data_IF_270141384189
#
_entry.id   IF_270141384189
#
_cell.length_a   1.000
_cell.length_b   1.000
_cell.length_c   1.000
_cell.angle_alpha   90.00
_cell.angle_beta   90.00
_cell.angle_gamma   90.00
#
_symmetry.space_group_name_H-M   'P 1'
#
loop_
_entity.id
_entity.type
_entity.pdbx_description
1 polymer ?
#
# COMPACT_ATOMS: atom_id res chain seq x y z
N UNK A 1 10.50 -0.61 -28.96
CA UNK A 1 9.03 -0.78 -27.33
C UNK A 1 9.16 -1.19 -26.63
N UNK A 2 10.08 -1.71 -25.80
CA UNK A 2 9.80 -2.53 -24.85
C UNK A 2 10.36 -2.44 -23.39
N UNK A 3 9.48 -2.24 -22.83
CA UNK A 3 9.48 -2.04 -21.61
C UNK A 3 7.91 -2.34 -20.85
N UNK A 4 8.04 -3.51 -20.04
CA UNK A 4 7.58 -3.50 -18.89
C UNK A 4 8.54 -4.43 -17.66
N UNK A 5 9.11 -3.60 -17.03
CA UNK A 5 9.81 -4.22 -15.79
C UNK A 5 9.61 -4.64 -14.69
N UNK A 6 9.82 -6.53 -15.03
CA UNK A 6 9.26 -6.98 -13.81
C UNK A 6 10.47 -6.36 -12.53
N UNK A 7 9.47 -5.54 -11.64
CA UNK A 7 10.25 -5.53 -10.23
C UNK A 7 11.41 -4.82 -10.10
N UNK A 8 11.20 -3.12 -10.48
CA UNK A 8 11.70 -2.11 -9.98
C UNK A 8 11.10 -1.53 -9.07
N UNK A 9 10.30 -2.46 -7.97
CA UNK A 9 9.10 -1.31 -7.38
C UNK A 9 10.11 -1.14 -5.78
N UNK A 10 11.26 -1.24 -5.43
CA UNK A 10 11.69 -1.39 -3.93
C UNK A 10 12.03 -0.16 -3.70
N UNK A 11 11.84 0.83 -4.14
CA UNK A 11 12.49 2.50 -3.73
C UNK A 11 11.40 3.60 -4.19
N UNK A 12 9.77 3.25 -3.99
CA UNK A 12 9.00 3.68 -4.18
C UNK A 12 8.16 4.27 -3.14
N UNK A 13 8.41 3.73 -1.91
CA UNK A 13 7.82 4.25 -0.37
C UNK A 13 8.60 4.47 0.15
N UNK A 14 8.52 5.63 1.24
CA UNK A 14 9.38 6.41 2.03
C UNK A 14 8.34 6.21 3.25
N UNK A 15 8.82 5.82 4.67
CA UNK A 15 8.41 5.18 5.84
C UNK A 15 9.20 6.70 6.76
N UNK A 16 7.63 7.24 7.49
CA UNK A 16 8.39 8.29 8.62
C UNK A 16 9.45 7.82 9.68
N UNK A 17 9.65 6.33 9.92
CA UNK A 17 10.23 5.86 10.88
C UNK A 17 11.90 5.87 10.31
N UNK A 18 11.86 5.67 9.28
CA UNK A 18 12.99 5.41 8.64
C UNK A 18 14.10 6.97 8.03
N UNK A 19 13.21 7.66 7.61
CA UNK A 19 13.42 9.14 7.98
C UNK A 19 13.65 10.06 8.89
N UNK A 20 13.13 9.78 9.85
CA UNK A 20 12.95 10.30 10.96
C UNK A 20 14.05 9.92 11.81
N UNK A 21 15.05 8.53 11.21
CA UNK A 21 15.66 7.67 12.35
C UNK A 21 17.13 8.95 11.36
N UNK A 22 16.99 9.68 10.36
CA UNK A 22 18.05 9.86 9.38
C UNK A 22 17.97 11.37 9.21
N UNK A 23 17.23 12.01 9.87
CA UNK A 23 16.53 13.47 10.54
C UNK A 23 16.22 14.60 9.56
N UNK A 24 15.66 13.01 8.47
CA UNK A 24 14.48 13.63 6.93
C UNK A 24 12.92 14.18 7.55
N UNK A 25 12.85 14.87 8.40
CA UNK A 25 11.26 14.94 8.90
C UNK A 25 10.83 15.99 7.68
N UNK A 26 11.95 17.21 7.35
CA UNK A 26 11.99 18.48 7.18
C UNK A 26 11.19 17.96 5.90
N UNK A 27 12.20 17.35 5.07
CA UNK A 27 11.77 16.58 3.51
C UNK A 27 10.98 15.81 3.50
N UNK A 28 10.44 14.94 4.37
CA UNK A 28 9.06 14.56 4.32
C UNK A 28 7.60 15.41 4.39
N UNK A 29 7.76 16.65 5.03
CA UNK A 29 6.83 17.60 5.13
C UNK A 29 6.99 18.52 3.74
N UNK A 30 8.01 18.51 3.16
CA UNK A 30 7.92 19.72 1.57
C UNK A 30 7.94 18.65 0.75
N UNK A 31 8.17 17.39 0.88
CA UNK A 31 7.40 16.46 -0.33
C UNK A 31 6.40 16.80 -0.49
N UNK A 32 5.76 15.56 0.79
CA UNK A 32 4.17 15.89 1.25
C UNK A 32 3.62 17.64 0.28
N UNK A 33 3.83 18.37 0.85
CA UNK A 33 3.20 19.65 0.60
C UNK A 33 3.17 20.16 -0.31
N UNK A 34 4.24 20.06 -1.63
CA UNK A 34 4.54 19.75 -2.86
C UNK A 34 3.70 19.05 -3.33
N UNK A 35 3.01 18.32 -3.23
CA UNK A 35 2.41 16.97 -3.48
C UNK A 35 3.46 15.60 -4.15
N UNK A 36 4.69 15.79 -4.26
CA UNK A 36 5.66 14.65 -4.65
C UNK A 36 5.57 13.39 -3.87
N UNK A 37 4.57 13.31 -2.65
CA UNK A 37 4.43 12.21 -1.93
C UNK A 37 3.01 12.45 -0.97
N UNK A 38 2.13 11.43 -1.06
CA UNK A 38 0.76 11.17 -0.61
C UNK A 38 0.60 10.46 0.63
N UNK A 39 0.20 10.38 1.58
CA UNK A 39 -0.14 9.52 2.39
C UNK A 39 -0.42 8.36 2.02
N UNK A 40 0.34 6.93 1.85
CA UNK A 40 -1.01 5.54 1.64
C UNK A 40 -1.47 5.20 3.00
N UNK A 41 -0.74 5.20 3.75
CA UNK A 41 -0.83 4.53 5.35
C UNK A 41 -0.16 5.22 6.84
N UNK A 42 -0.32 4.11 7.51
CA UNK A 42 -0.13 5.08 8.93
C UNK A 42 1.48 4.90 8.38
N UNK A 43 2.64 6.20 8.52
CA UNK A 43 3.69 6.36 8.84
C UNK A 43 4.56 5.93 7.89
N UNK A 44 3.46 5.82 6.07
CA UNK A 44 4.17 5.39 5.08
C UNK A 44 3.45 6.23 3.61
N UNK A 45 4.68 6.39 2.97
CA UNK A 45 4.17 7.63 1.56
C UNK A 45 4.37 6.63 0.54
N UNK A 46 3.61 7.41 -0.58
CA UNK A 46 4.63 7.42 -1.64
C UNK A 46 4.24 7.98 -2.97
N UNK A 47 4.44 8.40 -3.99
CA UNK A 47 4.09 8.93 -4.92
C UNK A 47 2.87 8.95 -5.84
N UNK A 48 2.16 10.10 -5.77
CA UNK A 48 0.84 10.28 -5.96
C UNK A 48 0.42 9.14 -6.80
N UNK A 49 -0.73 8.52 -7.12
CA UNK A 49 -0.92 8.12 -8.24
C UNK A 49 -1.38 8.76 -9.60
N UNK A 50 -0.97 8.70 -10.83
CA UNK A 50 -1.02 9.37 -11.78
C UNK A 50 -2.98 9.84 -11.96
N UNK A 51 -3.25 11.35 -12.24
CA UNK A 51 -4.59 11.74 -12.05
C UNK A 51 -5.26 11.63 -13.37
N UNK A 52 -4.53 11.51 -14.11
CA UNK A 52 -5.23 11.50 -15.72
C UNK A 52 -5.51 10.19 -16.34
N UNK A 53 -5.05 9.23 -15.47
CA UNK A 53 -6.16 7.50 -15.63
C UNK A 53 -7.36 7.68 -15.29
N UNK A 54 -8.30 6.76 -15.60
CA UNK A 54 -9.71 6.14 -15.84
C UNK A 54 -9.26 5.93 -14.65
N UNK A 55 -10.48 6.39 -13.14
CA UNK A 55 -10.83 6.44 -11.82
C UNK A 55 -10.54 5.06 -11.63
N UNK A 56 -11.43 4.09 -12.29
CA UNK A 56 -11.33 2.78 -11.54
C UNK A 56 -9.49 1.87 -12.01
N UNK A 57 -8.66 2.56 -12.94
CA UNK A 57 -7.51 2.08 -12.80
C UNK A 57 -6.56 2.90 -11.33
N UNK A 58 -6.97 4.40 -11.32
CA UNK A 58 -6.46 5.18 -10.38
C UNK A 58 -6.93 3.86 -8.62
N UNK A 59 -8.07 3.80 -8.95
CA UNK A 59 -8.94 3.60 -7.44
C UNK A 59 -7.94 2.11 -7.50
N UNK A 60 -7.79 1.47 -8.50
CA UNK A 60 -6.76 -0.31 -8.56
C UNK A 60 -5.29 0.30 -8.46
N UNK A 61 -4.81 1.18 -8.68
CA UNK A 61 -3.16 1.73 -8.31
C UNK A 61 -3.10 1.77 -7.15
N UNK A 62 -4.00 2.91 -6.38
CA UNK A 62 -3.80 3.26 -5.17
C UNK A 62 -4.33 2.20 -3.92
N UNK A 63 -4.93 1.03 -4.64
CA UNK A 63 -5.34 0.21 -3.60
C UNK A 63 -4.04 -1.14 -3.51
N UNK A 64 -3.65 -0.75 -4.73
CA UNK A 64 -2.54 -1.86 -4.92
C UNK A 64 -1.09 -1.50 -3.45
N UNK A 65 -0.97 0.06 -3.96
CA UNK A 65 -0.23 0.88 -2.63
C UNK A 65 -0.24 0.53 -1.77
N UNK A 66 -1.82 0.41 -1.22
CA UNK A 66 -1.92 0.22 0.37
C UNK A 66 -1.66 -0.89 0.53
N UNK A 67 -1.82 -2.57 -0.55
CA UNK A 67 -1.06 -3.95 0.14
C UNK A 67 0.44 -3.69 -0.08
N UNK A 68 0.63 -2.84 -0.56
CA UNK A 68 2.18 -2.87 -0.81
C UNK A 68 3.13 -2.44 0.37
N UNK A 69 2.02 -0.86 1.31
CA UNK A 69 2.83 -0.56 2.57
C UNK A 69 2.11 -1.48 3.53
N UNK A 70 1.58 -2.22 3.53
CA UNK A 70 1.02 -3.28 4.25
C UNK A 70 2.02 -4.40 4.81
N UNK A 71 2.76 -4.90 3.12
CA UNK A 71 4.00 -5.73 3.47
C UNK A 71 4.74 -4.96 3.98
N UNK A 72 4.91 -3.96 3.63
CA UNK A 72 6.47 -3.00 4.13
C UNK A 72 6.22 -2.67 5.75
N UNK A 73 5.26 -3.06 6.22
CA UNK A 73 5.21 -2.39 7.92
C UNK A 73 4.86 -3.82 8.68
N UNK A 74 4.05 -4.89 8.20
CA UNK A 74 3.85 -5.61 9.08
C UNK A 74 4.96 -6.70 9.36
N UNK A 75 5.11 -6.83 10.73
CA UNK A 75 6.09 -8.06 11.14
C UNK A 75 7.13 -8.75 10.95
N UNK A 76 5.70 -10.04 10.35
CA UNK A 76 5.84 -11.19 9.44
C UNK A 76 5.24 -10.75 7.88
N UNK A 77 5.64 -11.52 6.84
CA UNK A 77 5.18 -11.47 5.98
C UNK A 77 3.53 -11.70 5.21
N UNK A 78 2.53 -10.79 5.22
CA UNK A 78 1.02 -10.88 5.57
C UNK A 78 0.87 -12.04 4.65
N UNK A 79 -0.33 -12.93 4.33
CA UNK A 79 -1.46 -13.86 3.37
C UNK A 79 -2.43 -12.78 3.25
N UNK A 80 -2.19 -12.24 1.67
CA UNK A 80 -3.33 -11.24 1.58
C UNK A 80 -4.50 -12.16 0.85
N UNK A 81 -5.76 -11.93 1.36
CA UNK A 81 -7.13 -12.43 0.90
C UNK A 81 -8.46 -11.73 0.22
N UNK A 82 -9.66 -12.59 -0.03
CA UNK A 82 -10.25 -11.85 -0.53
C UNK A 82 -10.22 -11.09 -1.61
N UNK A 83 -10.71 -9.51 -1.51
CA UNK A 83 -9.97 -8.44 -2.64
C UNK A 83 -8.85 -7.88 -2.84
N UNK A 84 -7.76 -7.99 -1.78
CA UNK A 84 -6.94 -7.39 -1.96
C UNK A 84 -5.83 -8.72 -2.65
N UNK A 85 -6.17 -10.32 -2.62
CA UNK A 85 -5.57 -11.27 -3.79
C UNK A 85 -5.80 -11.14 -4.68
N UNK A 86 -7.39 -11.01 -4.60
CA UNK A 86 -7.63 -10.73 -6.20
C UNK A 86 -6.94 -9.43 -7.00
N UNK A 87 -6.54 -8.21 -6.23
CA UNK A 87 -6.02 -7.30 -6.66
C UNK A 87 -4.46 -7.91 -7.28
N UNK A 88 -4.15 -8.77 -6.51
CA UNK A 88 -3.07 -9.06 -6.77
C UNK A 88 -2.45 -9.53 -7.73
N UNK A 89 -3.36 -10.97 -7.89
CA UNK A 89 -3.30 -11.85 -9.21
C UNK A 89 -4.06 -11.45 -10.56
N UNK A 90 -4.08 -10.06 -10.31
CA UNK A 90 -4.76 -9.19 -11.32
C UNK A 90 -5.98 -9.15 -11.89
N UNK A 91 -7.05 -9.36 -11.18
CA UNK A 91 -8.44 -10.33 -11.51
C UNK A 91 -9.36 -8.62 -11.24
N UNK A 92 -10.25 -8.62 -12.24
CA UNK A 92 -10.95 -7.75 -12.13
C UNK A 92 -12.05 -7.48 -10.68
N UNK A 93 -12.21 -6.33 -10.44
CA UNK A 93 -12.97 -6.02 -9.43
C UNK A 93 -14.47 -5.20 -9.78
N UNK A 94 -15.48 -6.31 -9.61
CA UNK A 94 -16.66 -5.46 -10.21
C UNK A 94 -17.01 -4.34 -9.20
N UNK A 95 -17.10 -4.13 -7.88
CA UNK A 95 -17.46 -3.41 -7.00
C UNK A 95 -16.59 -3.01 -6.81
N UNK A 96 -16.97 -1.35 -6.07
CA UNK A 96 -15.66 -0.10 -5.36
C UNK A 96 -15.21 -1.04 -4.23
N UNK A 97 -13.49 -0.73 -4.44
CA UNK A 97 -12.14 -1.13 -4.04
C UNK A 97 -12.68 -0.92 -2.40
N UNK A 98 -12.56 -1.59 -1.41
CA UNK A 98 -12.15 -1.75 -0.54
C UNK A 98 -11.13 -1.18 0.15
N UNK A 99 -11.35 0.45 1.23
CA UNK A 99 -10.07 0.96 1.87
C UNK A 99 -8.94 -0.19 2.57
N UNK A 100 -9.59 -0.93 2.90
CA UNK A 100 -9.01 -1.69 4.03
C UNK A 100 -8.50 -3.02 2.70
N UNK A 101 -6.88 -3.55 3.60
CA UNK A 101 -6.46 -4.53 2.84
C UNK A 101 -6.73 -5.05 3.83
N UNK A 102 -6.86 -6.70 2.69
CA UNK A 102 -7.45 -7.72 3.44
C UNK A 102 -6.48 -8.86 3.79
N UNK A 103 -5.79 -9.69 5.00
CA UNK A 103 -5.03 -10.73 5.17
C UNK A 103 -5.93 -11.69 5.79
N UNK A 104 -5.06 -12.75 5.62
CA UNK A 104 -5.40 -13.68 7.13
C UNK A 104 -4.29 -13.87 7.97
N UNK A 105 -4.52 -14.14 9.06
CA UNK A 105 -4.05 -14.46 10.13
C UNK A 105 -4.09 -16.20 11.23
N UNK A 106 -3.23 -16.52 11.50
CA UNK A 106 -3.65 -17.97 11.57
C UNK A 106 -3.71 -17.83 13.11
N UNK A 107 -4.07 -18.58 13.76
CA UNK A 107 -5.52 -19.01 15.05
C UNK A 107 -4.61 -18.36 16.27
N UNK A 108 -3.45 -18.57 16.02
CA UNK A 108 -2.64 -17.77 17.47
C UNK A 108 -1.61 -16.65 16.86
N UNK A 109 -1.94 -16.08 15.54
CA UNK A 109 -1.41 -15.14 15.72
C UNK A 109 -1.66 -13.42 15.84
N UNK A 110 -2.62 -13.58 16.92
CA UNK A 110 -2.14 -12.35 17.79
C UNK A 110 -2.96 -10.90 17.01
N UNK A 111 -3.02 -10.92 16.24
CA UNK A 111 -3.30 -9.75 15.77
C UNK A 111 -4.85 -8.82 15.37
N UNK A 112 -5.27 -7.67 15.49
CA UNK A 112 -6.20 -7.04 15.51
C UNK A 112 -6.76 -6.04 14.48
N UNK A 113 -8.03 -6.71 13.56
CA UNK A 113 -7.78 -5.48 12.50
C UNK A 113 -7.56 -3.68 13.11
N UNK A 114 -7.30 -2.73 12.19
CA UNK A 114 -6.85 -1.62 12.11
C UNK A 114 -7.41 -0.97 10.90
N UNK A 115 -7.52 0.30 10.93
CA UNK A 115 -8.02 1.46 10.17
C UNK A 115 -7.16 1.16 8.90
N UNK A 116 -6.10 0.31 8.70
CA UNK A 116 -5.28 0.02 7.61
C UNK A 116 -5.65 -1.52 7.15
N UNK A 117 -6.31 -2.46 7.51
CA UNK A 117 -6.18 -3.35 7.22
C UNK A 117 -7.22 -4.39 8.31
N UNK A 118 -7.97 -5.24 7.47
CA UNK A 118 -8.54 -6.21 8.15
C UNK A 118 -8.00 -7.90 8.18
N UNK A 119 -7.73 -8.09 9.67
CA UNK A 119 -7.41 -9.49 9.66
C UNK A 119 -8.76 -10.20 9.65
N UNK A 120 -8.98 -11.83 8.87
CA UNK A 120 -9.43 -12.71 8.93
C UNK A 120 -9.21 -13.94 9.62
N UNK A 121 -10.17 -14.62 10.09
CA UNK A 121 -9.54 -15.86 11.12
C UNK A 121 -9.76 -17.13 9.80
N UNK A 122 -8.84 -18.18 9.90
CA UNK A 122 -9.03 -19.51 9.31
C UNK A 122 -9.60 -20.37 10.35
#
# INVERSE_FOLDING_TARGET
MTSNPLIEWQDQFVRDSELRARGGRAELIAATRRGALVKVSRGTYAPPVDALLPKHERDRRAHLLRIRAVHLVEPSPPIFSHRSAALVWGLPLVEELPRLVHVVSGKSAGGRSTTQLARHGT
#
